data_IF_127367064260
#
_entry.id   IF_127367064260
#
_cell.length_a   1.000
_cell.length_b   1.000
_cell.length_c   1.000
_cell.angle_alpha   90.00
_cell.angle_beta   90.00
_cell.angle_gamma   90.00
#
_symmetry.space_group_name_H-M   'P 1'
#
loop_
_entity.id
_entity.type
_entity.pdbx_description
1 polymer ?
#
# COMPACT_ATOMS: atom_id res chain seq x y z
N UNK A 1 -74.48 -3.26 -34.64
CA UNK A 1 -73.28 -1.87 -34.69
C UNK A 1 -72.51 -2.84 -33.04
N UNK A 2 -71.01 -2.80 -33.57
CA UNK A 2 -70.34 -3.88 -33.22
C UNK A 2 -69.23 -2.66 -32.52
N UNK A 3 -69.37 -2.69 -31.31
CA UNK A 3 -68.43 -1.80 -30.55
C UNK A 3 -67.30 -2.53 -30.24
N UNK A 4 -65.95 -1.91 -30.72
CA UNK A 4 -64.70 -2.87 -30.47
C UNK A 4 -63.98 -1.94 -29.57
N UNK A 5 -63.75 -2.60 -28.46
CA UNK A 5 -63.30 -2.22 -27.13
C UNK A 5 -61.88 -2.41 -27.50
N UNK A 6 -60.64 -1.25 -27.44
CA UNK A 6 -59.55 -1.34 -27.20
C UNK A 6 -58.61 -1.53 -25.90
N UNK A 7 -58.52 -2.44 -25.62
CA UNK A 7 -57.46 -2.84 -24.45
C UNK A 7 -56.02 -2.53 -24.67
N UNK A 8 -55.36 -1.28 -24.10
CA UNK A 8 -54.44 -0.72 -24.06
C UNK A 8 -53.79 -1.38 -22.95
N UNK A 9 -52.34 -2.52 -23.34
CA UNK A 9 -51.24 -2.97 -22.38
C UNK A 9 -50.78 -2.31 -22.17
N UNK A 10 -50.48 -1.65 -20.71
CA UNK A 10 -49.62 -0.76 -20.43
C UNK A 10 -48.44 -2.01 -20.35
N UNK A 11 -47.51 -1.90 -20.79
CA UNK A 11 -46.12 -2.68 -20.80
C UNK A 11 -45.30 -2.21 -19.56
N UNK A 12 -45.13 -2.40 -18.55
CA UNK A 12 -44.65 -1.49 -17.07
C UNK A 12 -43.09 -2.01 -17.39
N UNK A 13 -42.46 -1.65 -18.28
CA UNK A 13 -41.03 -2.33 -18.22
C UNK A 13 -39.98 -2.41 -16.84
N UNK A 14 -39.78 -3.65 -16.55
CA UNK A 14 -39.35 -3.26 -15.36
C UNK A 14 -37.76 -3.79 -15.43
N UNK A 15 -37.08 -2.29 -15.07
CA UNK A 15 -35.46 -1.95 -15.17
C UNK A 15 -35.02 -3.02 -14.38
N UNK A 16 -34.21 -4.13 -15.24
CA UNK A 16 -33.57 -5.70 -14.45
C UNK A 16 -32.22 -4.47 -14.29
N UNK A 17 -32.35 -4.15 -12.91
CA UNK A 17 -30.75 -3.81 -12.18
C UNK A 17 -29.62 -5.09 -12.27
N UNK A 18 -28.78 -4.18 -13.44
CA UNK A 18 -27.92 -5.16 -13.44
C UNK A 18 -26.48 -5.24 -12.59
N UNK A 19 -26.65 -6.27 -11.54
CA UNK A 19 -26.02 -6.45 -10.45
C UNK A 19 -24.72 -6.95 -11.08
N UNK A 20 -23.72 -5.15 -11.55
CA UNK A 20 -22.10 -5.61 -11.78
C UNK A 20 -21.54 -6.88 -11.06
N UNK A 21 -21.75 -8.51 -11.62
CA UNK A 21 -21.14 -9.34 -11.07
C UNK A 21 -19.36 -8.36 -11.23
N UNK A 22 -18.88 -8.41 -9.85
CA UNK A 22 -17.21 -8.00 -10.56
C UNK A 22 -16.61 -9.40 -11.22
N UNK A 23 -16.07 -9.06 -12.34
CA UNK A 23 -15.59 -10.26 -12.61
C UNK A 23 -13.82 -10.78 -12.48
N UNK A 24 -13.90 -12.18 -12.04
CA UNK A 24 -12.59 -13.19 -11.45
C UNK A 24 -11.85 -11.77 -12.00
N UNK A 25 -10.63 -11.33 -10.91
CA UNK A 25 -9.21 -10.71 -11.44
C UNK A 25 -8.73 -12.00 -11.75
N UNK A 26 -8.39 -12.51 -12.68
CA UNK A 26 -7.05 -13.55 -13.43
C UNK A 26 -6.16 -13.40 -13.08
N UNK A 27 -5.25 -14.40 -11.96
CA UNK A 27 -4.80 -14.70 -11.16
C UNK A 27 -3.00 -13.99 -12.20
N UNK A 28 -3.13 -14.77 -13.58
CA UNK A 28 -1.76 -14.35 -13.98
C UNK A 28 -1.66 -12.74 -14.62
N UNK A 29 -2.94 -12.16 -14.71
CA UNK A 29 -2.98 -10.59 -14.66
C UNK A 29 -2.27 -9.98 -13.16
N UNK A 30 -2.55 -10.66 -12.43
CA UNK A 30 -2.12 -9.96 -10.64
C UNK A 30 -1.00 -10.03 -10.66
N UNK A 31 -0.32 -11.28 -11.12
CA UNK A 31 0.87 -11.88 -11.27
C UNK A 31 1.68 -10.75 -12.10
N UNK A 32 1.70 -10.53 -13.37
CA UNK A 32 2.28 -9.68 -14.05
C UNK A 32 2.02 -7.83 -13.98
N UNK A 33 1.56 -7.77 -13.64
CA UNK A 33 1.25 -6.37 -12.81
C UNK A 33 2.19 -6.43 -11.17
N UNK A 34 2.06 -6.98 -10.68
CA UNK A 34 3.03 -7.43 -9.38
C UNK A 34 4.38 -7.32 -9.91
N UNK A 35 4.70 -7.94 -10.73
CA UNK A 35 6.09 -7.94 -11.25
C UNK A 35 6.05 -6.70 -12.05
N UNK A 36 5.43 -5.73 -12.82
CA UNK A 36 5.96 -4.97 -13.04
C UNK A 36 5.84 -3.78 -12.51
N UNK A 37 5.48 -3.59 -11.01
CA UNK A 37 5.82 -2.70 -10.04
C UNK A 37 6.76 -2.93 -9.48
N UNK A 38 7.32 -4.21 -9.38
CA UNK A 38 8.64 -4.31 -8.64
C UNK A 38 9.96 -4.03 -9.55
N UNK A 39 9.54 -4.36 -10.60
CA UNK A 39 10.88 -3.89 -11.82
C UNK A 39 11.06 -2.32 -11.52
N UNK A 40 9.73 -1.27 -11.11
CA UNK A 40 10.53 0.07 -11.05
C UNK A 40 10.69 0.16 -9.74
N UNK A 41 11.29 -0.69 -8.91
CA UNK A 41 11.17 -0.60 -7.26
C UNK A 41 12.97 -0.10 -7.46
N UNK A 42 13.37 0.75 -6.90
CA UNK A 42 14.79 0.92 -6.19
C UNK A 42 15.55 -0.24 -6.13
N UNK A 43 16.72 -0.82 -7.13
CA UNK A 43 17.61 -1.94 -6.14
C UNK A 43 17.87 -1.90 -4.54
N UNK A 44 17.68 -2.37 -3.72
CA UNK A 44 18.17 -2.69 -2.57
C UNK A 44 19.80 -2.53 -2.21
N UNK A 45 20.36 -1.52 -1.58
CA UNK A 45 21.80 -1.30 -0.84
C UNK A 45 22.16 -3.04 -0.51
N UNK A 46 23.19 -2.84 -1.40
CA UNK A 46 23.87 -4.50 -1.16
C UNK A 46 24.39 -4.47 0.22
N UNK A 47 24.77 -3.15 0.63
CA UNK A 47 25.56 -3.91 1.83
C UNK A 47 24.88 -3.32 3.01
N UNK A 48 25.84 -3.97 4.34
CA UNK A 48 24.67 -4.23 5.41
C UNK A 48 24.23 -2.82 6.09
N UNK A 49 23.17 -2.92 6.34
CA UNK A 49 22.66 -1.60 7.19
C UNK A 49 22.40 -1.44 8.28
N UNK A 50 22.89 -0.19 9.02
CA UNK A 50 22.46 -0.25 10.42
C UNK A 50 21.38 0.26 10.35
N UNK A 51 20.50 -0.18 11.34
CA UNK A 51 19.28 0.68 12.13
C UNK A 51 19.35 1.59 12.42
N UNK A 52 20.44 1.78 13.35
CA UNK A 52 20.64 3.53 13.86
C UNK A 52 21.17 4.45 13.20
N UNK A 53 22.36 4.21 12.40
CA UNK A 53 22.62 4.66 11.15
C UNK A 53 21.92 5.59 10.23
N UNK A 54 21.57 4.25 9.65
CA UNK A 54 20.54 4.40 8.24
C UNK A 54 19.71 4.43 8.03
N UNK A 55 18.43 3.97 9.04
CA UNK A 55 17.43 3.79 8.84
C UNK A 55 16.77 4.44 9.99
N UNK A 56 17.09 4.49 11.27
CA UNK A 56 15.96 5.58 12.00
C UNK A 56 16.16 7.26 12.06
N UNK A 57 17.13 7.22 10.99
CA UNK A 57 16.70 8.77 11.27
C UNK A 57 15.72 9.02 9.87
N UNK A 58 15.69 8.01 8.92
CA UNK A 58 14.78 7.90 7.68
C UNK A 58 13.29 7.83 8.28
N UNK A 59 12.78 6.74 9.23
CA UNK A 59 12.31 6.96 9.69
C UNK A 59 11.50 8.09 10.86
N UNK A 60 12.18 8.54 11.60
CA UNK A 60 12.00 9.80 12.47
C UNK A 60 11.59 11.34 11.85
N UNK A 61 12.26 11.20 10.56
CA UNK A 61 12.31 12.46 9.73
C UNK A 61 10.97 12.19 8.72
N UNK A 62 10.72 11.35 8.40
CA UNK A 62 9.61 10.56 7.13
C UNK A 62 8.15 10.48 7.79
N UNK A 63 8.58 8.93 8.61
CA UNK A 63 7.63 8.43 9.48
C UNK A 63 6.66 8.65 10.76
N UNK A 64 7.37 9.07 11.98
CA UNK A 64 7.29 8.98 13.54
C UNK A 64 6.35 9.96 13.50
N UNK A 65 5.98 10.94 12.91
CA UNK A 65 4.77 11.85 12.79
C UNK A 65 3.48 11.71 12.77
N UNK A 66 3.11 10.25 11.94
CA UNK A 66 2.41 9.58 11.69
C UNK A 66 1.96 8.60 12.11
N UNK A 67 3.21 7.68 12.41
CA UNK A 67 3.24 6.40 12.82
C UNK A 67 4.02 5.43 14.04
N UNK A 68 4.48 6.89 14.57
CA UNK A 68 5.25 6.76 15.87
C UNK A 68 4.50 6.99 16.96
N UNK A 69 4.80 7.01 18.23
CA UNK A 69 4.04 6.57 19.78
C UNK A 69 3.17 7.49 20.18
N UNK A 70 1.69 7.22 19.70
CA UNK A 70 0.91 8.30 19.24
C UNK A 70 -0.69 7.65 19.76
N UNK A 71 -1.25 8.20 20.74
CA UNK A 71 -2.52 7.86 21.08
C UNK A 71 -3.56 6.94 19.72
N UNK A 72 -3.42 7.63 18.50
CA UNK A 72 -4.11 6.89 17.52
C UNK A 72 -3.22 7.28 16.04
N UNK A 73 -2.47 6.22 15.86
CA UNK A 73 -1.30 6.51 14.87
C UNK A 73 -2.67 6.39 13.61
N UNK A 74 -1.29 7.12 12.35
CA UNK A 74 -2.41 7.03 11.53
C UNK A 74 -2.73 5.38 10.95
N UNK A 75 -3.85 4.68 10.28
CA UNK A 75 -4.47 3.86 9.56
C UNK A 75 -3.62 3.00 10.96
N UNK A 76 -3.21 2.74 12.21
CA UNK A 76 -3.59 2.01 13.00
C UNK A 76 -1.81 1.19 13.03
N UNK A 77 -1.03 2.16 12.13
CA UNK A 77 0.49 1.48 11.77
C UNK A 77 1.21 2.14 12.73
N UNK A 78 2.32 1.41 13.26
CA UNK A 78 3.50 2.12 13.76
C UNK A 78 4.94 1.56 13.25
N UNK A 79 5.84 2.46 13.63
CA UNK A 79 6.99 2.09 12.52
C UNK A 79 8.19 2.31 13.91
N UNK A 80 8.04 2.13 15.45
CA UNK A 80 8.91 2.48 15.91
C UNK A 80 9.39 2.01 16.89
N UNK A 81 8.76 0.44 16.79
CA UNK A 81 8.91 -0.89 17.36
C UNK A 81 9.27 -2.03 16.20
N UNK A 82 10.06 -3.25 16.48
CA UNK A 82 9.92 -4.07 15.78
C UNK A 82 8.80 -4.70 15.38
N UNK A 83 8.53 -5.30 16.94
CA UNK A 83 6.78 -5.85 16.94
C UNK A 83 5.81 -4.83 16.66
N UNK A 84 5.64 -3.90 16.74
CA UNK A 84 4.55 -2.78 16.10
C UNK A 84 4.61 -2.77 14.47
N UNK A 85 5.96 -2.31 13.93
CA UNK A 85 6.02 -2.31 12.49
C UNK A 85 5.39 -4.14 11.71
N UNK A 86 5.76 -4.88 12.21
CA UNK A 86 5.53 -6.74 11.96
C UNK A 86 4.18 -7.00 12.28
N UNK A 87 3.32 -5.90 13.11
CA UNK A 87 2.16 -6.64 13.29
C UNK A 87 1.03 -6.03 12.20
N UNK A 88 1.71 -4.86 11.67
CA UNK A 88 0.70 -3.72 10.47
C UNK A 88 -0.39 -3.49 11.23
N UNK A 89 -0.94 -2.91 10.20
CA UNK A 89 -2.12 -1.93 10.02
C UNK A 89 -3.51 -2.38 9.68
N UNK A 90 -4.54 -1.22 9.70
CA UNK A 90 -5.49 -1.10 9.17
C UNK A 90 -5.64 -2.21 7.67
N UNK A 91 -4.50 -1.39 6.95
CA UNK A 91 -4.30 -2.65 5.46
C UNK A 91 -4.04 -3.71 5.60
N UNK A 92 -3.30 -4.45 7.00
CA UNK A 92 -2.98 -5.33 7.36
C UNK A 92 -1.51 -5.82 7.18
N UNK A 93 -0.86 -6.45 6.86
CA UNK A 93 1.03 -6.38 6.94
C UNK A 93 1.77 -5.45 6.34
N UNK A 94 2.14 -4.47 6.71
CA UNK A 94 2.96 -3.86 5.56
C UNK A 94 4.46 -4.43 5.05
N UNK A 95 5.35 -4.49 6.30
CA UNK A 95 6.57 -4.90 6.13
C UNK A 95 6.37 -6.65 6.18
N UNK A 96 7.06 -7.25 5.45
CA UNK A 96 7.83 -8.34 5.66
C UNK A 96 8.85 -8.87 5.19
N UNK A 97 9.64 -9.53 6.60
CA UNK A 97 10.66 -9.82 6.93
C UNK A 97 12.07 -10.47 5.36
N UNK A 98 12.58 -10.26 5.23
CA UNK A 98 13.65 -11.07 3.80
C UNK A 98 12.64 -10.93 2.73
N UNK A 99 11.99 -10.43 2.60
CA UNK A 99 10.89 -10.00 1.71
C UNK A 99 10.53 -8.31 1.36
N UNK A 100 11.81 -7.47 0.45
CA UNK A 100 11.12 -5.87 0.44
C UNK A 100 10.74 -5.89 -0.70
N UNK A 101 10.60 -6.53 -2.12
CA UNK A 101 9.44 -6.59 -3.06
C UNK A 101 8.29 -7.08 -2.65
N UNK A 102 7.89 -7.69 -1.56
CA UNK A 102 6.50 -8.19 -1.47
C UNK A 102 5.70 -7.56 -0.35
N UNK A 103 6.99 -6.16 0.34
CA UNK A 103 6.35 -5.26 1.72
C UNK A 103 5.54 -4.27 1.14
N UNK A 104 4.04 -4.20 1.40
CA UNK A 104 3.32 -3.00 0.86
C UNK A 104 4.49 -1.53 1.00
N UNK A 105 4.95 -1.52 2.15
CA UNK A 105 5.69 -0.05 2.47
C UNK A 105 6.62 0.36 1.65
N UNK A 106 7.13 -0.56 0.87
CA UNK A 106 7.96 -0.23 -0.28
C UNK A 106 7.29 0.42 -1.45
N UNK A 107 6.25 0.06 -1.71
CA UNK A 107 5.47 0.38 -2.98
C UNK A 107 4.87 2.10 -2.71
N UNK A 108 4.55 1.74 -1.02
CA UNK A 108 3.64 3.06 -0.97
C UNK A 108 4.87 4.30 -1.22
N UNK A 109 5.92 3.78 -0.19
CA UNK A 109 7.24 5.17 -0.36
C UNK A 109 7.04 5.40 -1.74
N UNK A 110 7.79 4.74 -2.48
CA UNK A 110 8.15 4.87 -4.14
C UNK A 110 6.97 5.09 -4.88
N UNK A 111 5.84 5.52 -3.93
CA UNK A 111 4.68 5.99 -4.82
C UNK A 111 4.02 5.36 -6.18
N UNK A 112 4.09 3.90 -5.73
CA UNK A 112 2.98 3.02 -6.90
C UNK A 112 1.78 2.52 -6.73
N UNK A 113 1.51 2.87 -5.64
CA UNK A 113 -0.14 3.25 -5.26
C UNK A 113 -0.64 4.05 -5.16
N UNK A 114 -1.75 4.49 -5.80
CA UNK A 114 -2.30 5.80 -5.60
C UNK A 114 -3.51 5.56 -4.27
N UNK A 115 -3.12 6.67 -3.48
CA UNK A 115 -3.80 7.11 -2.30
C UNK A 115 -3.19 6.63 -1.17
N UNK A 116 -1.87 5.50 -1.36
CA UNK A 116 -1.32 5.41 -0.54
C UNK A 116 0.05 6.10 -0.37
N UNK A 117 0.15 6.61 -1.13
CA UNK A 117 1.56 7.45 -0.90
C UNK A 117 1.80 7.89 0.68
N UNK A 118 3.27 7.58 1.00
CA UNK A 118 4.10 7.55 2.35
C UNK A 118 5.33 8.05 1.85
N UNK A 119 5.82 9.19 2.25
CA UNK A 119 5.03 10.21 3.18
C UNK A 119 3.73 11.13 2.50
N UNK A 120 2.79 11.10 2.50
CA UNK A 120 1.39 12.04 1.59
C UNK A 120 2.19 13.20 1.11
N UNK A 121 1.86 13.86 -0.05
CA UNK A 121 2.45 14.87 -1.45
C UNK A 121 1.82 15.85 -0.49
N UNK A 122 2.75 17.44 -0.75
CA UNK A 122 2.51 18.80 -0.51
C UNK A 122 2.71 18.67 1.04
N UNK A 123 3.36 17.35 1.82
CA UNK A 123 3.77 17.76 3.41
C UNK A 123 5.55 18.14 3.27
N UNK A 124 6.01 18.85 3.65
CA UNK A 124 7.11 19.81 3.50
C UNK A 124 7.63 19.24 4.74
N UNK A 125 7.41 19.09 5.78
CA UNK A 125 7.85 18.61 7.46
C UNK A 125 8.52 17.18 7.13
N UNK A 126 7.51 16.65 6.02
CA UNK A 126 7.92 14.87 5.78
C UNK A 126 8.00 14.29 4.53
N UNK A 127 10.06 14.96 4.23
CA UNK A 127 9.67 14.94 2.81
C UNK A 127 9.89 13.36 2.36
N UNK A 128 9.73 13.20 1.30
CA UNK A 128 9.38 11.82 0.40
C UNK A 128 11.02 11.39 0.72
N UNK A 129 11.26 9.95 0.51
CA UNK A 129 12.67 9.48 0.09
C UNK A 129 12.80 9.22 -0.94
N UNK A 130 14.02 9.62 -1.47
CA UNK A 130 14.80 9.35 -2.65
C UNK A 130 14.99 7.95 -2.83
N UNK A 131 15.57 7.61 -4.25
CA UNK A 131 15.71 6.31 -4.61
C UNK A 131 16.42 5.50 -3.60
N UNK A 132 17.66 5.90 -3.41
CA UNK A 132 18.86 5.33 -2.47
C UNK A 132 18.51 4.64 -1.04
N UNK A 133 17.49 6.29 -0.26
CA UNK A 133 16.54 5.82 1.24
C UNK A 133 16.04 4.56 0.85
N UNK A 134 15.25 4.79 -0.19
CA UNK A 134 14.08 3.51 -0.66
C UNK A 134 14.93 2.09 -0.94
N UNK A 135 15.92 2.18 -1.42
CA UNK A 135 17.24 1.34 -1.44
C UNK A 135 17.90 0.64 0.10
N UNK A 136 17.94 1.71 1.09
CA UNK A 136 18.27 1.18 2.20
C UNK A 136 16.96 0.63 2.79
N UNK A 137 16.13 0.67 3.16
CA UNK A 137 14.65 0.57 3.30
C UNK A 137 14.48 -0.95 2.93
N UNK A 138 14.15 -0.92 1.78
CA UNK A 138 14.55 -2.57 1.51
C UNK A 138 15.77 -3.59 1.68
N UNK A 139 16.82 -2.93 1.73
CA UNK A 139 17.99 -3.64 2.34
C UNK A 139 17.77 -4.28 3.94
N UNK A 140 17.52 -3.24 4.18
CA UNK A 140 16.79 -3.41 5.89
C UNK A 140 15.77 -4.21 6.55
N UNK A 141 14.65 -4.39 5.32
CA UNK A 141 13.89 -5.43 5.17
C UNK A 141 14.07 -6.73 5.08
N UNK A 142 14.75 -6.74 3.48
CA UNK A 142 15.43 -7.82 3.48
C UNK A 142 16.59 -8.36 4.47
N UNK A 143 17.25 -7.98 5.14
CA UNK A 143 18.09 -8.47 6.35
C UNK A 143 17.28 -8.44 7.91
N UNK A 144 15.81 -8.62 7.69
CA UNK A 144 15.29 -9.06 9.23
C UNK A 144 14.25 -8.43 9.25
N UNK A 145 14.32 -6.88 9.31
CA UNK A 145 13.71 -5.77 9.94
C UNK A 145 14.70 -5.71 11.40
N UNK A 146 16.02 -5.88 11.64
CA UNK A 146 16.46 -5.45 12.83
C UNK A 146 16.59 -3.98 12.88
N UNK A 147 16.28 -4.06 15.15
CA UNK A 147 16.40 -2.63 15.79
C UNK A 147 17.61 -2.41 16.30
N UNK A 148 18.02 -3.28 16.53
CA UNK A 148 19.14 -3.47 17.34
C UNK A 148 20.90 -2.89 16.88
N UNK A 149 20.82 -3.04 15.38
CA UNK A 149 22.47 -2.59 15.12
C UNK A 149 22.74 -1.08 14.68
#
# INVERSE_FOLDING_TARGET
MLKYITTLILIVGFASSQNAKAEPVEIDDLTAKMADLSAKLPPAAKAKVSYKKDIKPLIEKSCLNCHGPKKRPKGKFRIDTRELALKGGYEGVAIIPGKSEKSPLIYYMNYQVVDYEMPPEGKKDYPKLNREQIGLMRAWIDQGVNYDN
#
